data_IF_197893762923
#
_entry.id   IF_197893762923
#
_cell.length_a   1.000
_cell.length_b   1.000
_cell.length_c   1.000
_cell.angle_alpha   90.00
_cell.angle_beta   90.00
_cell.angle_gamma   90.00
#
_symmetry.space_group_name_H-M   'P 1'
#
loop_
_entity.id
_entity.type
_entity.pdbx_description
1 polymer ?
#
# COMPACT_ATOMS: atom_id res chain seq x y z
N UNK A 1 74.03 17.87 -40.42
CA UNK A 1 74.21 17.65 -38.93
C UNK A 1 72.77 17.82 -38.07
N UNK A 2 71.82 17.28 -38.00
CA UNK A 2 70.56 17.32 -37.32
C UNK A 2 69.52 18.00 -37.93
N UNK A 3 68.41 18.21 -38.01
CA UNK A 3 66.95 17.35 -37.50
C UNK A 3 65.60 17.70 -37.90
N UNK A 4 65.24 16.74 -38.97
CA UNK A 4 63.68 17.25 -38.80
C UNK A 4 62.44 17.62 -37.85
N UNK A 5 61.96 18.55 -37.30
CA UNK A 5 61.24 17.96 -36.81
C UNK A 5 59.93 17.87 -37.13
N UNK A 6 59.15 16.30 -36.63
CA UNK A 6 58.01 15.38 -36.86
C UNK A 6 57.23 16.05 -35.71
N UNK A 7 56.52 16.21 -36.20
CA UNK A 7 55.12 16.52 -34.89
C UNK A 7 54.27 15.17 -34.71
N UNK A 8 53.59 15.09 -33.23
CA UNK A 8 53.14 14.00 -32.93
C UNK A 8 52.08 13.34 -33.54
N UNK A 9 51.60 12.63 -33.11
CA UNK A 9 50.60 11.75 -33.60
C UNK A 9 49.19 12.47 -32.66
N UNK A 10 47.46 12.44 -33.42
CA UNK A 10 46.65 12.50 -32.61
C UNK A 10 46.15 11.84 -31.67
N UNK A 11 45.93 12.32 -30.47
CA UNK A 11 44.98 11.23 -29.63
C UNK A 11 43.71 11.35 -29.87
N UNK A 12 43.56 9.73 -30.35
CA UNK A 12 41.97 9.67 -30.55
C UNK A 12 41.21 9.24 -28.91
N UNK A 13 39.94 10.06 -28.94
CA UNK A 13 38.84 10.73 -28.45
C UNK A 13 38.43 8.56 -27.96
N UNK A 14 39.00 8.78 -26.33
CA UNK A 14 38.38 7.33 -25.54
C UNK A 14 36.82 7.27 -25.83
N UNK A 15 36.00 5.68 -26.14
CA UNK A 15 34.91 5.84 -26.58
C UNK A 15 33.76 6.08 -25.14
N UNK A 16 32.81 6.04 -25.34
CA UNK A 16 31.80 6.24 -24.19
C UNK A 16 32.17 4.97 -23.08
N UNK A 17 32.49 5.84 -21.79
CA UNK A 17 32.23 4.58 -20.60
C UNK A 17 31.57 3.60 -20.78
N UNK A 18 32.01 2.34 -20.71
CA UNK A 18 31.52 1.01 -21.00
C UNK A 18 30.58 1.06 -19.14
N UNK A 19 29.62 0.88 -19.24
CA UNK A 19 28.38 0.88 -18.21
C UNK A 19 28.41 -0.75 -17.84
N UNK A 20 29.35 -1.28 -16.47
CA UNK A 20 28.82 -2.58 -16.44
C UNK A 20 27.66 -3.39 -16.62
N UNK A 21 27.66 -4.13 -17.45
CA UNK A 21 26.45 -5.48 -18.07
C UNK A 21 26.34 -5.76 -16.39
N UNK A 22 25.15 -5.49 -16.29
CA UNK A 22 24.82 -6.50 -14.76
C UNK A 22 24.95 -8.02 -15.10
N UNK A 23 26.15 -8.02 -14.78
CA UNK A 23 26.64 -9.91 -14.43
C UNK A 23 25.63 -9.80 -12.87
N UNK A 24 24.73 -10.87 -13.18
CA UNK A 24 24.45 -11.45 -11.55
C UNK A 24 25.40 -11.11 -11.00
N UNK A 25 24.44 -10.88 -9.91
CA UNK A 25 24.96 -10.92 -8.48
C UNK A 25 24.83 -12.46 -7.87
N UNK A 26 25.70 -12.97 -8.35
CA UNK A 26 25.82 -14.41 -8.03
C UNK A 26 25.87 -14.55 -6.34
N UNK A 27 24.86 -14.48 -6.08
CA UNK A 27 24.51 -14.95 -4.65
C UNK A 27 24.91 -16.12 -4.35
N UNK A 28 25.68 -16.27 -3.53
CA UNK A 28 25.88 -18.02 -3.34
C UNK A 28 24.68 -18.50 -2.61
N UNK A 29 24.48 -19.45 -3.08
CA UNK A 29 23.51 -20.41 -2.67
C UNK A 29 23.57 -20.97 -0.83
N UNK A 30 23.29 -19.88 -0.34
CA UNK A 30 23.57 -19.57 1.04
C UNK A 30 22.59 -20.61 2.36
N UNK A 31 22.10 -21.49 1.43
CA UNK A 31 20.73 -22.53 1.80
C UNK A 31 20.81 -23.61 1.21
N UNK A 32 21.26 -24.76 1.80
CA UNK A 32 21.55 -26.31 0.94
C UNK A 32 19.63 -26.42 0.97
N UNK A 33 19.85 -27.55 -0.21
CA UNK A 33 18.00 -28.36 -0.53
C UNK A 33 17.75 -28.52 0.57
N UNK A 34 18.46 -28.92 1.37
CA UNK A 34 17.64 -29.62 2.68
C UNK A 34 16.91 -28.21 3.83
N UNK A 35 18.50 -27.46 3.89
CA UNK A 35 18.08 -26.11 4.88
C UNK A 35 16.59 -25.74 4.39
N UNK A 36 16.39 -25.56 2.97
CA UNK A 36 15.30 -24.89 2.39
C UNK A 36 13.79 -25.54 3.10
N UNK A 37 14.18 -26.85 2.71
CA UNK A 37 12.48 -27.88 3.02
C UNK A 37 12.48 -27.84 4.11
N UNK A 38 13.15 -27.12 5.29
CA UNK A 38 13.21 -27.44 6.44
C UNK A 38 12.60 -25.50 7.30
N UNK A 39 13.39 -25.04 6.63
CA UNK A 39 13.00 -23.35 6.90
C UNK A 39 11.54 -23.03 6.27
N UNK A 40 11.36 -23.28 5.58
CA UNK A 40 9.72 -22.95 4.79
C UNK A 40 8.32 -23.29 6.12
N UNK A 41 8.63 -24.89 6.31
CA UNK A 41 7.72 -25.46 7.39
C UNK A 41 8.19 -24.57 8.81
N UNK A 42 9.36 -24.40 8.97
CA UNK A 42 9.81 -23.36 10.28
C UNK A 42 9.27 -21.82 10.12
N UNK A 43 9.36 -21.32 9.44
CA UNK A 43 9.05 -19.89 8.93
C UNK A 43 7.07 -19.98 9.06
N UNK A 44 6.78 -20.67 8.53
CA UNK A 44 5.05 -21.12 8.26
C UNK A 44 4.42 -21.29 10.00
N UNK A 45 5.13 -22.03 10.65
CA UNK A 45 4.80 -22.74 12.22
C UNK A 45 4.86 -21.22 12.89
N UNK A 46 6.37 -20.41 12.97
CA UNK A 46 6.46 -19.45 13.33
C UNK A 46 5.57 -18.19 13.09
N UNK A 47 5.07 -18.19 11.84
CA UNK A 47 3.87 -17.09 11.44
C UNK A 47 2.50 -17.26 11.94
N UNK A 48 2.65 -18.85 12.16
CA UNK A 48 1.03 -19.22 12.41
C UNK A 48 0.99 -19.04 14.02
N UNK A 49 2.15 -19.35 14.36
CA UNK A 49 2.11 -18.79 16.18
C UNK A 49 1.94 -17.30 16.35
N UNK A 50 3.28 -16.51 15.44
CA UNK A 50 2.79 -15.27 16.00
C UNK A 50 1.62 -14.49 15.72
N UNK A 51 0.73 -15.25 14.76
CA UNK A 51 0.02 -15.22 14.06
C UNK A 51 -1.64 -15.38 15.38
N UNK A 52 -1.21 -16.75 16.12
CA UNK A 52 -2.22 -16.80 17.28
C UNK A 52 -2.32 -16.08 18.70
N UNK A 53 -0.72 -15.77 19.00
CA UNK A 53 -0.07 -14.75 20.60
C UNK A 53 -0.80 -13.38 20.10
N UNK A 54 -0.32 -13.16 18.93
CA UNK A 54 -0.50 -11.58 18.65
C UNK A 54 -1.75 -10.92 18.08
N UNK A 55 -3.01 -12.16 17.46
CA UNK A 55 -4.01 -11.69 16.47
C UNK A 55 -4.98 -12.32 17.91
N UNK A 56 -4.88 -12.32 19.23
CA UNK A 56 -5.35 -12.46 20.47
C UNK A 56 -6.61 -13.41 20.00
N UNK A 57 -6.10 -14.32 19.19
CA UNK A 57 -7.58 -15.36 18.78
C UNK A 57 -8.60 -15.06 18.21
N UNK A 58 -8.82 -13.76 16.90
CA UNK A 58 -9.48 -13.19 16.44
C UNK A 58 -9.97 -14.20 15.17
N UNK A 59 -10.57 -15.59 16.10
CA UNK A 59 -10.59 -16.70 14.59
C UNK A 59 -11.37 -15.98 13.52
N UNK A 60 -11.13 -15.93 12.26
CA UNK A 60 -12.44 -15.93 11.42
C UNK A 60 -13.15 -17.46 11.62
N UNK A 61 -14.64 -16.91 11.07
CA UNK A 61 -15.30 -17.60 11.58
C UNK A 61 -15.13 -19.44 11.76
N UNK A 62 -15.61 -20.10 11.96
CA UNK A 62 -15.32 -21.10 12.50
C UNK A 62 -15.42 -22.46 11.33
N UNK A 63 -16.16 -21.75 10.15
CA UNK A 63 -16.13 -22.23 8.84
C UNK A 63 -14.42 -22.45 8.00
N UNK A 64 -14.37 -20.78 8.48
CA UNK A 64 -12.52 -20.72 7.70
C UNK A 64 -11.42 -21.70 8.20
N UNK A 65 -11.41 -21.91 9.29
CA UNK A 65 -10.26 -23.08 10.01
C UNK A 65 -10.75 -24.34 9.34
N UNK A 66 -11.80 -24.71 8.79
CA UNK A 66 -12.58 -26.05 8.52
C UNK A 66 -12.33 -25.89 7.06
N UNK A 67 -11.96 -24.92 5.92
CA UNK A 67 -11.70 -24.60 4.95
C UNK A 67 -9.96 -24.48 4.77
N UNK A 68 -9.56 -24.09 5.84
CA UNK A 68 -8.14 -24.31 5.85
C UNK A 68 -7.22 -25.49 5.59
N UNK A 69 -7.73 -25.84 6.56
CA UNK A 69 -7.35 -27.86 7.17
C UNK A 69 -8.02 -28.48 5.72
N UNK A 70 -8.83 -28.65 5.32
CA UNK A 70 -9.65 -28.78 4.53
C UNK A 70 -8.90 -29.15 2.90
N UNK A 71 -8.41 -27.49 2.68
CA UNK A 71 -7.31 -26.86 1.50
C UNK A 71 -5.93 -28.11 2.18
N UNK A 72 -5.36 -27.87 3.07
CA UNK A 72 -4.02 -28.59 3.38
C UNK A 72 -4.36 -30.14 3.27
N UNK A 73 -5.10 -30.85 3.83
CA UNK A 73 -5.75 -32.32 3.32
C UNK A 73 -5.45 -32.35 2.00
N UNK A 74 -6.59 -31.69 1.15
CA UNK A 74 -6.13 -31.78 0.05
C UNK A 74 -5.17 -31.46 -0.76
N UNK A 75 -4.23 -30.52 -0.48
CA UNK A 75 -3.28 -30.41 -0.91
C UNK A 75 -1.61 -31.51 -0.92
N UNK A 76 -2.34 -32.58 0.21
CA UNK A 76 -1.37 -33.49 0.39
C UNK A 76 -1.12 -34.81 -0.41
N UNK A 77 -2.96 -34.68 -1.29
CA UNK A 77 -2.83 -35.82 -2.18
C UNK A 77 -2.22 -35.25 -3.93
N UNK A 78 -1.54 -35.73 -3.98
CA UNK A 78 -0.32 -35.76 -5.32
C UNK A 78 -1.06 -35.30 -6.51
N UNK A 79 -2.41 -35.64 -6.86
CA UNK A 79 -2.81 -35.05 -8.36
C UNK A 79 -3.51 -34.00 -7.65
N UNK A 80 -3.51 -33.62 -6.87
CA UNK A 80 -4.40 -32.48 -6.31
C UNK A 80 -3.50 -30.84 -6.73
N UNK A 81 -2.35 -31.54 -5.75
CA UNK A 81 -1.47 -30.73 -5.85
C UNK A 81 -0.75 -30.48 -7.22
N UNK A 82 -0.25 -31.53 -7.59
CA UNK A 82 -0.01 -31.33 -9.47
C UNK A 82 -0.84 -30.25 -10.40
N UNK A 83 -2.13 -30.51 -9.66
CA UNK A 83 -2.98 -30.32 -10.48
C UNK A 83 -3.14 -28.09 -10.00
N UNK A 84 -3.16 -28.07 -8.84
CA UNK A 84 -2.90 -26.71 -7.84
C UNK A 84 -1.42 -25.90 -8.34
N UNK A 85 -0.39 -26.75 -8.32
CA UNK A 85 0.44 -26.59 -9.00
C UNK A 85 1.07 -25.62 -10.75
N UNK A 86 0.31 -26.61 -11.23
CA UNK A 86 0.06 -26.58 -13.02
C UNK A 86 -0.78 -24.52 -12.91
N UNK A 87 -1.48 -24.81 -12.06
CA UNK A 87 -2.79 -23.25 -12.23
C UNK A 87 -2.03 -22.32 -11.61
N UNK A 88 -1.54 -22.40 -10.34
CA UNK A 88 -0.10 -21.31 -9.72
C UNK A 88 0.89 -21.39 -10.96
N UNK A 89 1.22 -21.69 -11.49
CA UNK A 89 2.40 -21.41 -12.42
C UNK A 89 1.57 -21.05 -13.46
N UNK A 90 0.62 -20.98 -13.98
CA UNK A 90 -0.37 -19.87 -14.63
C UNK A 90 -0.18 -18.92 -14.77
N UNK A 91 -0.58 -18.34 -13.43
CA UNK A 91 -0.72 -16.85 -12.57
C UNK A 91 0.21 -16.50 -12.72
N UNK A 92 1.41 -17.12 -12.32
CA UNK A 92 2.64 -16.40 -11.74
C UNK A 92 3.13 -15.32 -12.98
N UNK A 93 2.99 -15.35 -14.32
CA UNK A 93 3.03 -14.51 -15.57
C UNK A 93 2.53 -14.04 -16.57
N UNK A 94 1.24 -13.69 -16.00
CA UNK A 94 0.43 -12.63 -17.07
C UNK A 94 0.96 -11.33 -17.65
N UNK A 95 0.36 -10.83 -18.76
CA UNK A 95 1.08 -10.20 -19.50
C UNK A 95 0.54 -8.77 -19.02
N UNK A 96 1.21 -7.93 -19.15
CA UNK A 96 1.10 -6.42 -18.49
C UNK A 96 -0.30 -5.84 -18.37
N UNK A 97 -0.90 -6.40 -19.74
CA UNK A 97 -2.50 -5.63 -19.84
C UNK A 97 -3.24 -6.56 -18.79
N UNK A 98 -2.79 -7.82 -18.61
CA UNK A 98 -3.90 -8.16 -17.73
C UNK A 98 -3.51 -8.18 -15.90
N UNK A 99 -2.47 -7.64 -15.83
CA UNK A 99 -1.93 -7.16 -14.46
C UNK A 99 -2.08 -5.41 -13.95
N UNK A 100 -2.19 -4.91 -15.35
CA UNK A 100 -3.47 -3.70 -15.08
C UNK A 100 -5.28 -3.69 -14.78
N UNK A 101 -5.22 -4.39 -15.15
CA UNK A 101 -7.02 -5.32 -15.15
C UNK A 101 -7.08 -5.90 -13.89
N UNK A 102 -6.34 -6.49 -13.58
CA UNK A 102 -6.12 -7.25 -12.50
C UNK A 102 -5.71 -6.25 -10.73
N UNK A 103 -5.28 -5.15 -10.84
CA UNK A 103 -4.77 -4.20 -10.21
C UNK A 103 -5.91 -3.35 -10.24
N UNK A 104 -6.86 -3.13 -11.14
CA UNK A 104 -7.94 -2.28 -11.33
C UNK A 104 -9.17 -3.16 -10.89
N UNK A 105 -9.14 -4.26 -10.58
CA UNK A 105 -10.59 -5.04 -10.55
C UNK A 105 -10.15 -5.37 -8.49
N UNK A 106 -9.25 -5.45 -8.34
CA UNK A 106 -8.65 -5.67 -6.91
C UNK A 106 -9.27 -4.31 -6.30
N UNK A 107 -8.68 -2.91 -6.74
CA UNK A 107 -9.12 -1.47 -6.22
C UNK A 107 -10.82 -1.56 -5.99
N UNK A 108 -11.39 -2.15 -7.08
CA UNK A 108 -12.52 -2.08 -7.46
C UNK A 108 -13.34 -2.72 -6.41
N UNK A 109 -12.68 -4.38 -6.04
CA UNK A 109 -13.15 -5.35 -5.38
C UNK A 109 -13.23 -5.13 -3.91
N UNK A 110 -11.91 -4.50 -3.41
CA UNK A 110 -11.85 -4.34 -1.84
C UNK A 110 -12.91 -2.56 -1.72
N UNK A 111 -12.49 -2.10 -2.46
CA UNK A 111 -13.63 -0.41 -2.29
C UNK A 111 -14.90 -0.98 -1.64
N UNK A 112 -15.70 -1.82 -2.72
CA UNK A 112 -17.22 -2.70 -2.25
C UNK A 112 -16.76 -3.79 -1.19
N UNK A 113 -15.53 -4.23 -1.43
CA UNK A 113 -15.70 -5.08 0.20
C UNK A 113 -15.61 -4.86 1.49
N UNK A 114 -15.42 -3.56 1.79
CA UNK A 114 -15.01 -2.65 3.06
C UNK A 114 -16.17 -2.43 3.14
N UNK A 115 -17.12 -1.68 2.89
CA UNK A 115 -18.45 -1.47 3.07
C UNK A 115 -19.40 -2.56 3.35
N UNK A 116 -19.67 -3.26 2.35
CA UNK A 116 -20.42 -4.34 2.27
C UNK A 116 -20.17 -5.45 3.42
N UNK A 117 -19.19 -5.72 3.61
CA UNK A 117 -19.03 -6.63 5.24
C UNK A 117 -18.89 -5.86 6.33
N UNK A 118 -18.96 -4.20 6.19
CA UNK A 118 -18.83 -3.43 7.56
C UNK A 118 -20.79 -3.29 7.66
N UNK A 119 -21.52 -3.19 6.59
CA UNK A 119 -22.63 -3.34 6.56
C UNK A 119 -23.53 -4.79 6.99
N UNK A 120 -22.48 -5.97 6.89
CA UNK A 120 -22.79 -6.97 6.83
C UNK A 120 -22.92 -7.55 8.30
N UNK A 121 -22.09 -7.11 9.14
CA UNK A 121 -21.48 -6.97 10.39
C UNK A 121 -21.92 -6.36 11.76
N UNK A 122 -23.32 -4.97 10.87
CA UNK A 122 -23.65 -4.02 11.69
C UNK A 122 -22.86 -3.06 11.81
N UNK A 123 -21.54 -2.63 11.36
CA UNK A 123 -21.04 -1.75 11.95
C UNK A 123 -21.52 -0.45 11.83
N UNK A 124 -21.45 0.52 12.93
CA UNK A 124 -21.76 1.42 12.44
C UNK A 124 -20.47 2.58 11.98
N UNK A 125 -20.94 3.17 10.67
CA UNK A 125 -20.28 4.18 9.67
C UNK A 125 -20.00 5.61 10.07
N UNK A 126 -20.94 5.85 11.51
CA UNK A 126 -20.10 7.37 12.31
C UNK A 126 -19.06 7.06 13.14
N UNK A 127 -18.76 8.55 12.87
CA UNK A 127 -17.41 9.09 13.77
C UNK A 127 -17.58 8.60 15.35
N UNK A 128 -16.39 7.06 15.93
CA UNK A 128 -16.34 7.37 17.14
C UNK A 128 -15.34 7.59 17.70
N UNK A 129 -14.18 8.37 16.85
CA UNK A 129 -13.33 8.70 17.93
C UNK A 129 -13.68 10.30 17.88
N UNK A 130 -12.78 10.90 19.04
CA UNK A 130 -12.71 12.28 18.72
C UNK A 130 -11.89 13.04 17.61
N UNK A 131 -10.78 12.11 17.34
CA UNK A 131 -9.69 12.60 15.92
C UNK A 131 -10.49 12.98 14.72
N UNK A 132 -11.45 11.67 14.52
CA UNK A 132 -12.13 11.60 13.39
C UNK A 132 -13.59 12.92 13.38
N UNK A 133 -13.82 13.47 14.35
CA UNK A 133 -14.38 14.35 14.45
C UNK A 133 -13.57 15.95 14.03
N UNK A 134 -12.41 16.15 14.51
CA UNK A 134 -11.55 16.84 14.02
C UNK A 134 -11.32 16.17 12.25
N UNK A 135 -10.93 15.62 11.85
CA UNK A 135 -11.25 15.60 10.40
C UNK A 135 -12.13 16.30 9.79
N UNK A 136 -13.36 15.66 10.15
CA UNK A 136 -14.74 16.50 9.49
C UNK A 136 -14.79 18.02 9.63
N UNK A 137 -13.73 18.50 10.49
CA UNK A 137 -14.28 19.76 10.83
C UNK A 137 -13.25 20.27 9.56
N UNK A 138 -12.10 19.60 9.24
CA UNK A 138 -11.40 20.32 8.28
C UNK A 138 -11.32 19.93 7.20
N UNK A 139 -12.43 19.08 7.27
CA UNK A 139 -13.12 18.69 5.59
C UNK A 139 -13.71 19.48 5.46
N UNK A 140 -15.02 19.77 6.30
CA UNK A 140 -15.76 20.37 5.93
C UNK A 140 -15.41 22.05 5.87
N UNK A 141 -14.28 22.71 6.61
CA UNK A 141 -13.38 24.15 6.31
C UNK A 141 -12.84 23.99 4.54
N UNK A 142 -11.85 23.00 4.37
CA UNK A 142 -11.78 22.63 3.20
C UNK A 142 -12.23 23.15 1.79
N UNK A 143 -13.49 22.00 2.25
CA UNK A 143 -14.87 21.66 1.35
C UNK A 143 -15.04 23.22 0.58
N UNK A 144 -14.81 24.70 1.52
CA UNK A 144 -15.20 25.71 1.77
C UNK A 144 -14.18 26.61 1.27
N UNK A 145 -12.82 26.09 1.11
CA UNK A 145 -11.72 27.04 0.41
C UNK A 145 -11.16 27.44 1.80
N UNK A 146 -11.58 26.89 2.75
CA UNK A 146 -10.49 27.37 4.12
C UNK A 146 -9.98 26.47 5.01
N UNK A 147 -8.57 27.10 5.38
CA UNK A 147 -7.72 26.34 6.37
C UNK A 147 -8.22 26.30 7.51
N UNK A 148 -8.85 27.42 8.25
CA UNK A 148 -9.35 27.47 9.40
C UNK A 148 -10.62 28.51 9.53
N UNK A 149 -11.27 28.35 10.72
CA UNK A 149 -12.19 29.85 10.74
C UNK A 149 -11.53 30.52 11.53
N UNK A 150 -12.24 31.63 11.86
CA UNK A 150 -11.80 32.97 12.80
C UNK A 150 -12.10 31.96 14.70
N UNK A 151 -11.71 32.44 15.38
CA UNK A 151 -11.48 31.87 16.71
C UNK A 151 -13.51 32.61 17.53
N UNK A 152 -13.84 31.38 17.99
CA UNK A 152 -15.51 31.61 18.18
C UNK A 152 -15.36 33.00 19.70
N UNK A 153 -16.36 33.74 19.72
CA UNK A 153 -16.32 34.81 20.87
C UNK A 153 -16.65 33.67 22.44
N UNK A 154 -16.50 32.84 22.50
CA UNK A 154 -16.51 32.21 23.94
C UNK A 154 -15.38 30.86 23.71
N UNK A 155 -14.29 30.80 23.06
CA UNK A 155 -13.30 29.89 22.71
C UNK A 155 -13.24 29.03 24.12
N UNK A 156 -12.59 30.16 25.32
CA UNK A 156 -12.70 29.37 26.35
C UNK A 156 -13.12 28.81 26.95
N UNK A 157 -14.38 27.77 26.64
CA UNK A 157 -15.49 27.33 26.93
C UNK A 157 -15.38 26.19 25.51
N UNK A 158 -14.65 26.37 24.44
CA UNK A 158 -15.01 25.24 23.63
C UNK A 158 -13.82 24.24 23.49
N UNK A 159 -12.67 24.31 24.40
CA UNK A 159 -11.76 24.08 24.74
C UNK A 159 -11.38 22.70 24.93
N UNK A 160 -10.81 21.76 23.75
CA UNK A 160 -11.00 19.78 23.22
C UNK A 160 -9.20 19.79 22.67
N UNK A 161 -9.24 18.44 23.06
CA UNK A 161 -7.66 17.93 22.66
C UNK A 161 -7.06 18.08 21.24
N UNK A 162 -8.16 18.38 20.28
CA UNK A 162 -8.11 18.20 18.88
C UNK A 162 -8.38 18.97 17.87
N UNK A 163 -9.01 20.04 18.89
CA UNK A 163 -9.31 21.45 17.75
C UNK A 163 -8.71 22.62 18.54
N UNK A 164 -8.02 23.42 17.71
CA UNK A 164 -7.78 24.49 18.08
C UNK A 164 -8.82 25.75 17.98
N UNK A 165 -8.94 26.36 19.08
CA UNK A 165 -10.18 27.24 19.39
C UNK A 165 -9.37 28.34 19.69
N UNK A 166 -7.97 28.85 19.71
CA UNK A 166 -7.27 29.89 19.75
C UNK A 166 -5.77 29.53 19.26
N UNK A 167 -5.35 30.73 18.39
CA UNK A 167 -6.18 32.27 18.01
C UNK A 167 -7.50 32.26 16.96
N UNK A 168 -7.74 30.42 16.17
CA UNK A 168 -8.16 30.51 15.11
C UNK A 168 -9.09 29.37 15.37
N UNK A 169 -10.04 28.76 14.89
CA UNK A 169 -11.00 27.50 14.74
C UNK A 169 -10.05 26.61 14.02
N UNK A 170 -10.07 25.59 14.22
CA UNK A 170 -9.17 24.62 13.13
C UNK A 170 -8.80 23.32 13.87
N UNK A 171 -8.74 22.56 12.88
CA UNK A 171 -8.20 21.34 13.37
C UNK A 171 -6.56 20.94 13.48
N UNK A 172 -6.13 20.58 14.06
CA UNK A 172 -4.90 20.14 14.81
C UNK A 172 -3.68 19.66 13.90
N UNK A 173 -4.67 18.46 13.09
CA UNK A 173 -4.00 17.89 12.34
C UNK A 173 -3.57 18.34 11.20
N UNK A 174 -2.48 18.26 9.86
CA UNK A 174 -2.24 18.40 8.90
C UNK A 174 -3.10 18.66 7.84
N UNK A 175 -3.66 19.42 6.69
CA UNK A 175 -4.82 19.21 5.93
C UNK A 175 -4.68 18.06 4.85
N UNK A 176 -3.69 17.18 4.60
CA UNK A 176 -3.26 16.42 3.70
C UNK A 176 -4.41 15.40 3.89
N UNK A 177 -4.64 14.94 4.73
CA UNK A 177 -5.63 13.63 5.31
C UNK A 177 -6.84 14.28 4.32
N UNK A 178 -7.42 15.75 5.35
CA UNK A 178 -9.12 16.02 4.82
C UNK A 178 -9.06 16.63 3.81
N UNK A 179 -7.57 17.14 2.61
CA UNK A 179 -8.28 17.29 1.46
C UNK A 179 -8.75 16.25 0.35
N UNK A 180 -7.94 14.62 0.85
CA UNK A 180 -8.28 13.21 0.04
C UNK A 180 -10.07 13.12 0.35
N UNK A 181 -10.51 13.39 1.27
CA UNK A 181 -12.04 13.62 1.74
C UNK A 181 -13.09 14.80 1.22
N UNK A 182 -12.23 16.21 1.02
CA UNK A 182 -12.98 16.87 0.32
C UNK A 182 -14.00 16.57 -0.80
N UNK A 183 -13.87 16.16 -2.04
CA UNK A 183 -14.50 15.80 -3.09
C UNK A 183 -15.82 14.96 -2.54
N UNK A 184 -15.80 14.57 -1.44
CA UNK A 184 -17.01 13.51 -0.71
C UNK A 184 -18.11 14.95 -0.79
N UNK A 185 -17.51 15.82 0.38
CA UNK A 185 -18.98 17.06 0.47
C UNK A 185 -19.28 17.44 -0.94
N UNK A 186 -18.37 17.87 -1.96
CA UNK A 186 -19.54 18.58 -3.00
C UNK A 186 -19.72 17.66 -3.86
N UNK A 187 -19.62 16.23 -3.56
CA UNK A 187 -20.22 15.26 -4.98
C UNK A 187 -21.25 14.77 -3.62
N UNK A 188 -21.91 15.17 -2.31
CA UNK A 188 -22.88 14.91 -1.85
C UNK A 188 -23.07 13.33 -1.53
N UNK A 189 -21.91 12.74 -1.21
CA UNK A 189 -21.32 11.29 -0.55
C UNK A 189 -20.73 11.23 0.64
N UNK A 190 -20.77 10.21 0.83
CA UNK A 190 -20.97 9.43 2.36
C UNK A 190 -18.82 9.80 2.40
N UNK A 191 -18.10 10.41 3.93
CA UNK A 191 -17.27 10.49 4.03
C UNK A 191 -16.18 9.36 3.84
N UNK A 192 -16.93 8.18 4.31
CA UNK A 192 -15.91 6.65 4.39
C UNK A 192 -16.00 6.19 3.29
N UNK A 193 -16.43 6.82 1.72
CA UNK A 193 -16.57 6.33 0.35
C UNK A 193 -15.09 6.79 0.26
N UNK A 194 -14.32 7.69 0.59
CA UNK A 194 -12.88 7.94 -0.05
C UNK A 194 -11.65 6.94 0.79
N UNK A 195 -12.27 6.85 2.08
CA UNK A 195 -11.42 5.88 3.31
C UNK A 195 -11.30 4.40 2.30
N UNK A 196 -12.69 4.01 2.28
CA UNK A 196 -12.82 2.89 1.22
C UNK A 196 -12.11 2.54 0.03
N UNK A 197 -12.06 3.52 -1.02
CA UNK A 197 -11.51 3.93 -2.24
C UNK A 197 -9.76 4.01 -1.80
N UNK A 198 -10.02 4.73 -0.65
CA UNK A 198 -7.64 4.73 -0.75
C UNK A 198 -7.49 3.63 -0.20
N UNK A 199 -8.51 2.39 0.90
CA UNK A 199 -8.14 1.39 1.59
C UNK A 199 -7.74 0.59 -0.25
N UNK A 200 -8.70 0.37 -1.26
CA UNK A 200 -8.73 -0.42 -2.10
C UNK A 200 -7.99 0.06 -3.00
N UNK A 201 -7.68 0.87 -3.55
CA UNK A 201 -6.16 2.07 -3.93
C UNK A 201 -5.18 0.96 -3.33
N UNK A 202 -4.83 0.88 -2.11
CA UNK A 202 -3.92 0.53 -1.56
C UNK A 202 -3.56 -0.94 -1.88
N UNK A 203 -4.56 -1.84 -1.28
CA UNK A 203 -4.22 -3.28 -1.73
C UNK A 203 -3.69 -3.34 -2.88
N UNK A 204 -4.43 -2.90 -4.57
CA UNK A 204 -4.01 -3.25 -5.78
C UNK A 204 -2.30 -2.56 -5.67
N UNK A 205 -2.19 -1.18 -5.16
CA UNK A 205 -0.59 -0.99 -5.01
C UNK A 205 0.12 -1.99 -4.52
N UNK A 206 -0.40 -2.60 -3.31
CA UNK A 206 0.88 -3.77 -2.46
C UNK A 206 0.38 -4.96 -3.70
N UNK A 207 -0.62 -5.25 -4.35
CA UNK A 207 -0.62 -5.99 -5.44
C UNK A 207 0.80 -5.94 -6.38
N UNK A 208 0.66 -4.64 -6.59
CA UNK A 208 1.41 -4.08 -7.96
C UNK A 208 3.11 -3.77 -7.20
N UNK A 209 3.15 -3.73 -6.24
CA UNK A 209 4.53 -3.68 -5.81
C UNK A 209 5.25 -5.19 -5.26
N UNK A 210 4.46 -5.81 -4.71
CA UNK A 210 4.87 -7.14 -4.70
C UNK A 210 5.20 -8.15 -6.01
N UNK A 211 4.43 -7.68 -6.66
CA UNK A 211 4.21 -8.78 -8.13
C UNK A 211 5.72 -8.07 -9.17
N UNK A 212 6.14 -7.08 -8.91
CA UNK A 212 7.21 -6.63 -9.40
C UNK A 212 8.13 -7.03 -8.74
N UNK A 213 8.00 -7.37 -7.08
CA UNK A 213 9.90 -7.86 -6.40
C UNK A 213 9.59 -8.86 -6.61
N UNK A 214 8.59 -9.60 -6.84
CA UNK A 214 8.81 -11.47 -6.89
C UNK A 214 7.96 -11.85 -7.92
N UNK A 215 6.31 -11.73 -7.77
CA UNK A 215 5.45 -12.40 -8.85
C UNK A 215 4.25 -12.27 -8.52
N UNK A 216 3.39 -12.63 -9.90
CA UNK A 216 1.66 -12.27 -9.33
C UNK A 216 1.05 -13.01 -8.32
N UNK A 217 1.87 -14.02 -7.56
CA UNK A 217 1.10 -15.11 -7.35
C UNK A 217 1.40 -14.76 -5.83
N UNK A 218 2.33 -14.26 -5.38
CA UNK A 218 2.92 -13.34 -4.27
C UNK A 218 2.27 -11.96 -3.82
N UNK A 219 1.76 -11.49 -5.21
CA UNK A 219 0.88 -10.13 -5.52
C UNK A 219 -0.16 -10.65 -4.85
N UNK A 220 -0.98 -11.54 -5.16
CA UNK A 220 -2.39 -11.50 -5.26
C UNK A 220 -2.14 -12.48 -3.15
N UNK A 221 -1.26 -13.08 -3.17
CA UNK A 221 -1.49 -13.79 -1.69
C UNK A 221 -1.42 -11.94 -0.91
N UNK A 222 -0.39 -11.54 -0.88
CA UNK A 222 -0.04 -9.79 -0.11
C UNK A 222 -1.03 -8.92 -0.11
N UNK A 223 -2.17 -8.87 -1.46
CA UNK A 223 -3.92 -8.43 -1.62
C UNK A 223 -4.41 -8.94 -0.61
N UNK A 224 -4.77 -10.23 -0.93
CA UNK A 224 -5.60 -11.18 -0.08
C UNK A 224 -5.60 -11.04 1.59
N UNK A 225 -3.97 -11.08 2.30
CA UNK A 225 -3.33 -10.75 3.70
C UNK A 225 -3.60 -9.69 3.91
N UNK A 226 -3.13 -8.49 3.31
CA UNK A 226 -3.89 -7.30 3.86
C UNK A 226 -5.56 -7.03 4.20
N UNK A 227 -6.59 -7.22 3.21
CA UNK A 227 -7.75 -7.50 3.23
C UNK A 227 -8.38 -8.05 4.55
N UNK A 228 -7.33 -9.32 4.82
CA UNK A 228 -7.79 -9.58 5.71
C UNK A 228 -7.51 -9.38 6.99
N UNK A 229 -6.83 -7.95 6.92
CA UNK A 229 -6.10 -7.65 8.08
C UNK A 229 -7.27 -6.67 9.37
N UNK A 230 -7.66 -7.48 10.46
CA UNK A 230 -8.77 -6.61 10.64
C UNK A 230 -8.89 -5.38 11.28
N UNK A 231 -7.50 -4.93 11.51
CA UNK A 231 -7.16 -3.06 12.01
C UNK A 231 -7.75 -2.39 10.51
N UNK A 232 -7.05 -3.08 9.18
CA UNK A 232 -7.44 -2.30 8.21
C UNK A 232 -8.33 -2.10 7.82
N UNK A 233 -9.61 -3.45 7.90
CA UNK A 233 -10.85 -3.22 8.03
C UNK A 233 -11.15 -2.51 8.28
N UNK A 234 -11.11 -1.84 9.59
CA UNK A 234 -11.50 -1.14 10.46
C UNK A 234 -10.98 0.57 10.03
N UNK A 235 -9.65 0.72 9.61
CA UNK A 235 -9.37 1.96 9.22
C UNK A 235 -10.04 2.09 7.84
N UNK A 236 -10.31 1.28 6.72
CA UNK A 236 -10.94 1.29 5.65
C UNK A 236 -12.18 2.09 6.14
N UNK A 237 -13.10 2.05 7.21
CA UNK A 237 -14.42 2.78 7.30
C UNK A 237 -14.15 3.86 7.83
N UNK A 238 -13.30 4.41 8.54
CA UNK A 238 -12.59 5.62 9.10
C UNK A 238 -12.55 6.58 9.08
N UNK A 239 -13.03 7.74 8.66
CA UNK A 239 -12.34 9.17 8.44
C UNK A 239 -10.90 8.87 9.43
N UNK A 240 -9.67 9.61 8.67
CA UNK A 240 -8.45 9.73 9.52
C UNK A 240 -7.32 9.99 8.53
N UNK A 241 -5.97 10.56 9.43
CA UNK A 241 -5.14 9.89 8.25
C UNK A 241 -4.25 9.37 7.59
N UNK A 242 -4.67 7.43 8.58
CA UNK A 242 -4.07 6.61 8.14
C UNK A 242 -4.43 5.92 6.64
N UNK A 243 -5.87 5.69 6.51
CA UNK A 243 -5.73 5.07 4.78
C UNK A 243 -5.18 6.18 3.96
N UNK A 244 -5.33 7.67 3.47
CA UNK A 244 -4.89 8.61 2.99
C UNK A 244 -3.26 8.13 2.60
N UNK A 245 -2.75 7.90 4.24
CA UNK A 245 -1.11 8.11 4.24
C UNK A 245 -0.65 6.94 3.62
N UNK A 246 -1.50 5.31 3.81
CA UNK A 246 -1.29 3.97 3.10
C UNK A 246 -1.58 4.22 1.82
N UNK A 247 -2.08 4.83 1.20
CA UNK A 247 -2.24 5.19 -0.06
C UNK A 247 -0.93 6.06 -0.53
N UNK A 248 -0.48 7.00 -0.28
CA UNK A 248 0.52 7.85 -0.55
C UNK A 248 1.85 7.26 -0.22
N UNK A 249 1.84 6.36 0.85
CA UNK A 249 3.46 5.66 0.73
C UNK A 249 3.62 4.35 -0.50
N UNK A 250 2.21 4.04 -0.69
CA UNK A 250 2.01 2.90 -1.85
C UNK A 250 2.79 3.81 -2.76
N UNK A 251 2.11 4.70 -3.28
CA UNK A 251 1.98 5.32 -4.45
C UNK A 251 3.43 5.78 -4.37
N UNK A 252 4.11 6.19 -3.31
CA UNK A 252 5.27 6.46 -3.66
C UNK A 252 6.24 5.47 -3.70
N UNK A 253 6.18 4.73 -3.26
CA UNK A 253 7.05 3.34 -3.22
C UNK A 253 7.25 2.67 -4.67
N UNK A 254 5.84 2.21 -5.10
CA UNK A 254 5.85 2.17 -6.40
C UNK A 254 6.10 3.14 -7.52
N UNK A 255 6.28 4.11 -7.45
CA UNK A 255 6.83 5.09 -8.13
C UNK A 255 8.64 5.06 -8.16
N UNK A 256 9.34 5.09 -6.86
CA UNK A 256 10.43 4.75 -6.72
C UNK A 256 11.14 3.27 -7.28
N UNK A 257 10.39 2.30 -7.36
CA UNK A 257 10.78 1.30 -7.89
C UNK A 257 10.53 1.25 -9.27
N UNK A 258 9.44 2.03 -9.87
CA UNK A 258 9.81 2.15 -11.34
C UNK A 258 10.65 3.44 -12.16
N UNK A 259 11.53 4.09 -11.16
CA UNK A 259 12.25 5.61 -10.98
C UNK A 259 13.53 4.55 -11.33
N UNK A 260 13.48 3.47 -10.35
CA UNK A 260 14.89 2.88 -10.03
C UNK A 260 14.99 1.59 -11.21
N UNK A 261 14.30 1.59 -11.78
CA UNK A 261 14.19 0.57 -13.21
C UNK A 261 14.71 1.19 -14.30
N UNK A 262 13.89 2.51 -14.59
CA UNK A 262 13.39 3.48 -16.07
C UNK A 262 14.14 4.35 -16.07
N UNK A 263 15.14 5.30 -14.97
CA UNK A 263 15.84 6.25 -14.70
C UNK A 263 14.83 7.24 -15.08
N UNK A 264 13.14 7.49 -15.24
CA UNK A 264 12.53 8.74 -15.99
C UNK A 264 12.35 9.59 -14.56
N UNK A 265 12.56 10.77 -15.18
CA UNK A 265 12.45 11.94 -13.92
C UNK A 265 10.94 12.23 -13.35
N UNK A 266 10.50 11.72 -14.74
CA UNK A 266 8.73 11.88 -14.03
C UNK A 266 8.14 10.95 -13.04
N UNK A 267 9.08 9.74 -12.71
CA UNK A 267 8.44 8.81 -11.72
C UNK A 267 9.35 9.19 -10.14
N UNK A 268 10.38 10.14 -10.28
CA UNK A 268 10.80 10.48 -9.31
C UNK A 268 10.09 11.71 -8.81
N UNK A 269 9.67 12.89 -9.79
CA UNK A 269 8.71 13.64 -9.28
C UNK A 269 7.98 13.63 -8.82
N UNK A 270 6.83 12.45 -9.22
CA UNK A 270 5.87 11.71 -8.85
C UNK A 270 6.04 11.06 -6.98
N UNK A 271 6.90 10.58 -7.22
CA UNK A 271 7.95 9.90 -5.56
C UNK A 271 7.39 11.22 -4.96
N UNK A 272 8.19 12.23 -5.31
CA UNK A 272 8.16 13.34 -3.96
C UNK A 272 7.21 14.05 -3.49
N UNK A 273 6.34 14.13 -4.94
CA UNK A 273 5.02 14.54 -5.09
C UNK A 273 4.22 14.18 -3.52
N UNK A 274 4.13 12.60 -3.67
CA UNK A 274 3.46 11.66 -2.80
C UNK A 274 3.96 11.30 -1.43
N UNK A 275 5.42 11.85 -1.57
CA UNK A 275 5.80 11.99 -0.15
C UNK A 275 5.90 13.01 0.49
N UNK A 276 5.43 14.38 -0.07
CA UNK A 276 5.46 15.52 0.09
C UNK A 276 3.74 15.84 0.70
N UNK A 277 3.15 15.25 -0.03
CA UNK A 277 1.48 15.21 0.34
C UNK A 277 1.44 14.24 1.62
N UNK A 278 2.39 12.86 1.88
CA UNK A 278 2.44 11.98 2.77
C UNK A 278 2.84 13.17 4.16
N UNK A 279 3.44 13.89 4.09
CA UNK A 279 4.12 14.61 4.90
C UNK A 279 3.33 15.53 5.45
N UNK A 280 2.26 15.96 4.72
CA UNK A 280 0.70 16.51 5.34
C UNK A 280 -0.18 16.10 5.85
N UNK A 281 0.22 15.01 5.53
CA UNK A 281 -1.00 14.41 5.90
C UNK A 281 -1.03 13.08 7.32
N UNK A 282 0.13 13.04 7.63
CA UNK A 282 0.86 12.43 9.18
C UNK A 282 1.78 12.36 9.41
#
# INVERSE_FOLDING_TARGET
>A
MASSDTFPASVRPSGPPQIPTHDTLDLPHLISPRLRAWTAPLLLILGVQCWLILGHGDYGLRFQRRLVLAAVVLSLIPPVNRLACALLERIRRPSRRLTTILAIAIALLATCYFPFTGWYQSRNFEPKWQDEFSYLIQFQMLARGRLWMPQHPLADFFDTFQVLVKPVYASIYFPGAALVYTPMKWLHVPYWLASSAAAGITVALLYLIVTELVDHLAGLLAALMLVGVSMFRKLALMIGGHPPLMLLAMAMMLCWLRWRRTRRHGWAVAAGAFAGWGAITR
#
